data_IF_653730557235
#
_entry.id   IF_653730557235
#
_cell.length_a   1.000
_cell.length_b   1.000
_cell.length_c   1.000
_cell.angle_alpha   90.00
_cell.angle_beta   90.00
_cell.angle_gamma   90.00
#
_symmetry.space_group_name_H-M   'P 1'
#
loop_
_entity.id
_entity.type
_entity.pdbx_description
1 polymer ?
#
# COMPACT_ATOMS: atom_id res chain seq x y z
N UNK A 1 1.44 -10.81 18.11
CA UNK A 1 1.06 -9.81 16.61
C UNK A 1 2.22 -9.55 16.21
N UNK A 2 2.73 -9.41 14.76
CA UNK A 2 3.34 -8.18 14.46
C UNK A 2 2.68 -7.70 13.42
N UNK A 3 2.91 -6.20 13.09
CA UNK A 3 2.04 -5.63 11.74
C UNK A 3 3.90 -4.72 11.14
N UNK A 4 3.33 -5.35 9.80
CA UNK A 4 4.64 -4.63 9.03
C UNK A 4 3.96 -4.02 8.06
N UNK A 5 4.42 -2.64 7.92
CA UNK A 5 4.17 -1.73 7.36
C UNK A 5 5.09 -1.43 5.64
N UNK A 6 4.35 -1.01 4.96
CA UNK A 6 5.02 -0.87 3.79
C UNK A 6 5.49 0.83 3.74
N UNK A 7 5.36 1.20 2.53
CA UNK A 7 5.98 2.95 2.41
C UNK A 7 4.35 3.65 2.99
N UNK A 8 4.77 4.62 4.38
CA UNK A 8 3.74 5.32 4.42
C UNK A 8 3.51 6.45 4.95
N UNK A 9 3.57 7.62 4.19
CA UNK A 9 3.24 8.81 4.43
C UNK A 9 3.50 10.08 5.83
N UNK A 10 4.61 9.65 6.49
CA UNK A 10 4.80 10.20 7.58
C UNK A 10 6.17 10.91 7.72
N UNK A 11 6.43 12.22 8.96
CA UNK A 11 7.71 12.70 8.76
C UNK A 11 8.47 11.61 8.55
N UNK A 12 8.51 10.49 9.20
CA UNK A 12 9.76 9.83 9.09
C UNK A 12 10.06 9.27 7.46
N UNK A 13 9.27 9.14 6.88
CA UNK A 13 9.15 9.11 5.33
C UNK A 13 9.74 9.60 4.63
N UNK A 14 9.11 10.72 5.03
CA UNK A 14 9.23 12.20 3.80
C UNK A 14 10.06 13.38 4.50
N UNK A 15 10.94 12.88 5.90
CA UNK A 15 11.51 14.14 6.01
C UNK A 15 10.39 15.27 6.55
N UNK A 16 11.15 16.98 6.62
CA UNK A 16 10.69 17.59 6.63
C UNK A 16 10.73 18.65 5.50
N UNK A 17 10.30 17.41 4.31
CA UNK A 17 9.98 17.98 2.62
C UNK A 17 8.65 19.80 3.04
N UNK A 18 8.77 20.09 1.97
CA UNK A 18 7.82 20.64 1.89
C UNK A 18 6.56 20.00 0.52
N UNK A 19 5.54 20.62 0.90
CA UNK A 19 3.94 19.62 -0.07
C UNK A 19 4.54 19.40 -1.05
N UNK A 20 4.62 20.26 -2.01
CA UNK A 20 5.17 19.85 -3.51
C UNK A 20 6.10 18.49 -3.25
N UNK A 21 7.22 18.78 -2.60
CA UNK A 21 8.34 17.19 -2.41
C UNK A 21 7.59 16.26 -1.78
N UNK A 22 6.72 16.63 -0.76
CA UNK A 22 5.74 15.38 0.09
C UNK A 22 4.98 14.55 -0.96
N UNK A 23 4.14 15.53 -2.10
CA UNK A 23 3.22 14.92 -2.98
C UNK A 23 4.44 14.09 -4.10
N UNK A 24 5.48 14.58 -4.40
CA UNK A 24 5.90 13.74 -5.68
C UNK A 24 6.69 12.50 -5.09
N UNK A 25 6.40 12.86 -3.68
CA UNK A 25 7.02 11.65 -3.11
C UNK A 25 6.17 10.18 -3.04
N UNK A 26 4.63 10.83 -2.91
CA UNK A 26 3.55 10.62 -2.88
C UNK A 26 3.40 9.51 -4.33
N UNK A 27 3.69 10.20 -5.04
CA UNK A 27 3.20 10.26 -6.44
C UNK A 27 4.73 9.00 -7.23
N UNK A 28 5.43 8.83 -6.14
CA UNK A 28 6.70 8.25 -6.98
C UNK A 28 6.64 6.93 -6.61
N UNK A 29 5.97 6.73 -4.92
CA UNK A 29 6.12 5.37 -4.42
C UNK A 29 4.66 5.10 -4.65
N UNK A 30 4.06 5.94 -4.82
CA UNK A 30 2.48 4.91 -4.72
C UNK A 30 2.26 4.48 -6.54
N UNK A 31 2.86 4.55 -7.24
CA UNK A 31 3.37 4.08 -8.64
C UNK A 31 3.88 2.66 -8.92
N UNK A 32 4.01 2.32 -7.57
CA UNK A 32 4.89 0.68 -7.43
C UNK A 32 4.26 0.07 -6.39
N UNK A 33 3.07 0.51 -6.00
CA UNK A 33 2.43 -0.33 -5.39
C UNK A 33 1.37 -1.18 -6.23
N UNK A 34 1.14 -2.14 -5.70
CA UNK A 34 -0.27 -2.68 -6.55
C UNK A 34 -1.53 -1.93 -6.50
N UNK A 35 -1.60 -1.82 -5.19
CA UNK A 35 -2.77 -0.39 -4.75
C UNK A 35 -3.21 0.92 -4.87
N UNK A 36 -1.95 1.10 -5.74
CA UNK A 36 -1.68 2.64 -6.40
C UNK A 36 -1.70 3.68 -5.52
N UNK A 37 -1.51 3.57 -4.29
CA UNK A 37 -0.78 4.76 -3.34
C UNK A 37 -0.42 4.45 -2.34
N UNK A 38 0.47 5.62 -2.24
CA UNK A 38 1.59 4.88 -0.68
C UNK A 38 0.32 4.84 0.56
N UNK A 39 0.64 4.24 1.97
CA UNK A 39 -0.23 4.66 3.03
C UNK A 39 -0.03 5.35 3.58
N UNK A 40 -1.66 5.85 4.64
CA UNK A 40 -1.61 6.71 5.57
C UNK A 40 -1.19 6.31 6.73
N UNK A 41 -0.75 7.22 8.00
CA UNK A 41 -1.18 6.49 9.20
C UNK A 41 -2.43 5.55 9.58
N UNK A 42 -3.41 6.24 9.14
CA UNK A 42 -4.48 5.95 9.17
C UNK A 42 -4.93 3.81 8.73
N UNK A 43 -4.16 3.74 7.92
CA UNK A 43 -3.85 2.68 7.10
C UNK A 43 -3.65 1.23 8.00
N UNK A 44 -2.47 1.71 9.07
CA UNK A 44 -1.80 1.02 10.03
C UNK A 44 -2.49 0.98 11.48
N UNK A 45 -3.07 2.14 11.42
CA UNK A 45 -4.41 2.21 12.87
C UNK A 45 -5.13 1.19 12.53
N UNK A 46 -5.76 0.74 11.50
CA UNK A 46 -6.98 0.02 11.41
C UNK A 46 -6.58 -1.74 11.49
N UNK A 47 -5.52 -1.77 11.12
CA UNK A 47 -5.15 -3.02 11.31
C UNK A 47 -4.66 -3.44 12.77
N UNK A 48 -4.26 -2.43 13.49
CA UNK A 48 -3.69 -2.29 14.87
C UNK A 48 -4.85 -2.66 15.86
N UNK A 49 -5.66 -1.43 15.14
CA UNK A 49 -7.71 -1.86 16.15
C UNK A 49 -8.22 -3.02 15.62
N UNK A 50 -8.12 -3.39 15.03
CA UNK A 50 -8.38 -4.95 14.07
C UNK A 50 -7.73 -6.23 15.49
N UNK A 51 -6.01 -6.21 15.52
CA UNK A 51 -5.70 -7.27 16.10
C UNK A 51 -5.69 -6.49 17.75
N UNK A 52 -5.77 -5.53 18.13
CA UNK A 52 -6.50 -5.46 19.61
C UNK A 52 -7.68 -5.55 19.86
N UNK A 53 -8.71 -5.84 18.54
CA UNK A 53 -10.02 -6.19 19.23
C UNK A 53 -10.44 -7.89 18.93
N UNK A 54 -11.90 -7.73 19.58
CA UNK A 54 -12.39 -8.50 19.87
C UNK A 54 -12.47 -9.80 18.22
N UNK A 55 -12.54 -8.90 17.16
CA UNK A 55 -12.59 -9.16 15.57
C UNK A 55 -11.35 -10.34 15.33
N UNK A 56 -10.52 -10.05 16.31
CA UNK A 56 -9.20 -10.85 16.10
C UNK A 56 -8.71 -12.25 16.90
N UNK A 57 -9.96 -12.50 17.93
CA UNK A 57 -9.70 -13.31 18.65
C UNK A 57 -9.06 -15.22 18.24
N UNK A 58 -9.28 -15.19 16.98
CA UNK A 58 -8.64 -16.82 16.68
C UNK A 58 -7.36 -16.57 15.73
N UNK A 59 -6.67 -15.11 16.03
CA UNK A 59 -4.95 -14.86 15.36
C UNK A 59 -4.48 -14.06 16.17
N UNK A 60 -3.32 -15.40 16.28
CA UNK A 60 -1.85 -14.93 17.37
C UNK A 60 -0.96 -15.48 16.56
N UNK A 61 0.54 -15.29 16.86
CA UNK A 61 1.40 -15.24 16.34
C UNK A 61 1.86 -15.29 14.73
N UNK A 62 1.17 -13.76 14.11
CA UNK A 62 1.39 -13.75 12.83
C UNK A 62 2.04 -12.63 12.89
N UNK A 63 2.58 -12.50 11.50
CA UNK A 63 2.93 -10.99 11.20
C UNK A 63 2.04 -10.49 9.78
N UNK A 64 1.68 -9.70 10.08
CA UNK A 64 0.64 -8.99 9.11
C UNK A 64 0.90 -7.74 8.51
N UNK A 65 1.38 -7.61 7.09
CA UNK A 65 1.97 -7.22 6.51
C UNK A 65 0.64 -6.50 5.80
N UNK A 66 1.16 -4.89 6.08
CA UNK A 66 -0.16 -3.73 5.36
C UNK A 66 0.91 -2.94 4.36
N UNK A 67 1.07 -2.84 3.53
CA UNK A 67 2.26 -2.35 2.53
C UNK A 67 1.58 -2.29 1.24
N UNK A 68 0.14 -2.54 1.22
CA UNK A 68 -0.55 -1.98 -0.40
C UNK A 68 -0.40 -2.94 -1.54
N UNK A 69 0.54 -4.28 -0.71
CA UNK A 69 0.59 -5.16 -2.26
C UNK A 69 2.46 -4.93 -2.67
N UNK A 70 3.03 -4.24 -1.73
CA UNK A 70 4.46 -3.95 -2.32
C UNK A 70 5.30 -4.96 -2.34
N UNK A 71 4.92 -6.15 -1.44
CA UNK A 71 5.57 -7.09 -1.70
C UNK A 71 4.88 -8.00 -2.06
N UNK A 72 3.79 -8.47 -2.71
CA UNK A 72 3.05 -9.06 -3.42
C UNK A 72 3.52 -8.90 -5.24
N UNK A 73 4.54 -8.04 -5.18
CA UNK A 73 4.02 -7.41 -6.93
C UNK A 73 4.07 -6.47 -7.15
N UNK A 74 4.03 -6.12 -8.43
CA UNK A 74 3.99 -4.86 -9.13
C UNK A 74 2.88 -4.91 -9.86
N UNK A 75 2.14 -3.23 -10.14
CA UNK A 75 1.24 -2.99 -10.36
C UNK A 75 0.48 -4.00 -11.92
N UNK A 76 -0.37 -4.48 -12.15
CA UNK A 76 -0.61 -5.44 -13.21
C UNK A 76 -0.14 -4.98 -14.25
N UNK A 77 -0.69 -3.63 -14.90
CA UNK A 77 -0.29 -2.99 -15.78
C UNK A 77 0.95 -3.31 -16.48
N UNK A 78 2.17 -2.74 -15.60
CA UNK A 78 3.79 -2.66 -15.69
C UNK A 78 4.04 -4.23 -16.15
N UNK A 79 3.46 -4.93 -15.34
CA UNK A 79 4.00 -6.01 -15.77
C UNK A 79 3.57 -6.61 -17.38
N UNK A 80 1.95 -6.07 -17.88
CA UNK A 80 1.63 -6.56 -18.84
C UNK A 80 2.45 -5.66 -20.46
N UNK A 81 2.62 -4.33 -19.44
CA UNK A 81 3.52 -3.93 -20.64
C UNK A 81 4.89 -4.29 -21.03
N UNK A 82 5.24 -4.79 -19.80
CA UNK A 82 6.61 -5.59 -20.05
C UNK A 82 6.23 -7.21 -20.62
N UNK A 83 5.25 -7.98 -20.64
CA UNK A 83 5.18 -8.95 -21.30
C UNK A 83 4.66 -9.12 -22.46
N UNK A 84 3.62 -8.36 -23.42
CA UNK A 84 2.84 -8.51 -24.20
C UNK A 84 3.07 -7.39 -25.07
N UNK A 85 3.94 -6.06 -24.60
CA UNK A 85 4.16 -4.71 -25.67
C UNK A 85 2.91 -4.12 -26.14
N UNK A 86 1.75 -4.90 -25.39
CA UNK A 86 0.05 -4.57 -26.03
C UNK A 86 -0.20 -3.36 -24.56
N UNK A 87 -0.87 -2.24 -24.73
CA UNK A 87 -0.91 -1.60 -23.61
C UNK A 87 -2.17 -1.93 -22.21
N UNK A 88 -2.40 -1.57 -21.29
CA UNK A 88 -2.99 -2.21 -20.68
C UNK A 88 -4.42 -2.66 -20.21
N UNK A 89 -4.18 -4.34 -19.95
CA UNK A 89 -5.34 -4.74 -19.79
C UNK A 89 -6.48 -4.16 -18.86
N UNK A 90 -7.25 -3.33 -19.36
CA UNK A 90 -8.38 -2.93 -17.87
C UNK A 90 -8.70 -4.19 -17.13
N UNK A 91 -8.72 -4.01 -16.28
CA UNK A 91 -9.07 -5.20 -15.38
C UNK A 91 -10.49 -4.27 -14.39
N UNK A 92 -11.10 -5.29 -14.23
CA UNK A 92 -12.38 -4.26 -13.47
C UNK A 92 -12.29 -3.94 -12.55
N UNK A 93 -12.71 -2.59 -12.43
CA UNK A 93 -12.88 -1.77 -11.14
C UNK A 93 -14.01 -1.63 -10.58
N UNK A 94 -14.66 -2.80 -9.62
CA UNK A 94 -15.58 -2.03 -8.65
C UNK A 94 -16.21 -0.18 -9.05
N UNK A 95 -17.07 0.11 -9.53
CA UNK A 95 -17.43 1.44 -9.47
C UNK A 95 -17.66 1.66 -7.94
N UNK A 96 -16.81 3.47 -7.52
CA UNK A 96 -17.21 3.23 -5.94
C UNK A 96 -16.10 3.05 -4.73
N UNK A 97 -14.59 2.48 -5.55
CA UNK A 97 -13.93 2.21 -4.77
C UNK A 97 -12.26 2.72 -5.15
#
# INVERSE_FOLDING_TARGET
NAICPGVVATPLAHGRLDEERQQRFKDRFGKHQPIGRVGVPNDIAQAALFLASDDSTWITGTSMVVDGGARAGRPWHKQNELMTGSGPIKLYRPEGR
#
